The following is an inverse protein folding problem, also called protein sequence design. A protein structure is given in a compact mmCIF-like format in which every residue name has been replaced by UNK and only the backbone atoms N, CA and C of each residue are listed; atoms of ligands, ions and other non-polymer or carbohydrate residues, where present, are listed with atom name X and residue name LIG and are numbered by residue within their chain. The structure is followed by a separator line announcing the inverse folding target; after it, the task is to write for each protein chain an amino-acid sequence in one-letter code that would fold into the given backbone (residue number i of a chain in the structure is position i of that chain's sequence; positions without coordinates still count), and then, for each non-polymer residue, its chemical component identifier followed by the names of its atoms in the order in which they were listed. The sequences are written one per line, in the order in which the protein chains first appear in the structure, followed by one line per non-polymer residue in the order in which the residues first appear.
data_IF_107417579149
#
_entry.id   IF_107417579149
#
_cell.length_a   1.000
_cell.length_b   1.000
_cell.length_c   1.000
_cell.angle_alpha   90.00
_cell.angle_beta   90.00
_cell.angle_gamma   90.00
#
_symmetry.space_group_name_H-M   'P 1'
#
loop_
_entity.id
_entity.type
_entity.pdbx_description
1 polymer ?
#
# COMPACT_ATOMS: atom_id res chain seq x y z
N UNK A 1 -3.46 3.49 -46.85
CA UNK A 1 -2.91 4.55 -46.29
C UNK A 1 -4.55 5.34 -45.08
N UNK A 2 -5.21 5.56 -45.70
CA UNK A 2 -6.18 6.54 -44.62
C UNK A 2 -6.88 5.39 -43.31
N UNK A 3 -6.92 4.57 -44.14
CA UNK A 3 -7.75 3.59 -42.78
C UNK A 3 -6.89 3.07 -41.74
N UNK A 4 -5.18 2.31 -42.13
CA UNK A 4 -3.96 2.82 -41.19
C UNK A 4 -3.75 3.76 -40.14
N UNK A 5 -4.25 4.76 -40.64
CA UNK A 5 -3.95 6.17 -40.15
C UNK A 5 -5.55 5.95 -38.85
N UNK A 6 -6.43 5.78 -39.03
CA UNK A 6 -7.78 5.68 -38.53
C UNK A 6 -7.48 4.70 -37.12
N UNK A 7 -6.65 3.44 -37.51
CA UNK A 7 -6.30 2.28 -36.74
C UNK A 7 -5.54 2.58 -35.76
N UNK A 8 -4.33 3.31 -35.81
CA UNK A 8 -3.30 3.98 -35.09
C UNK A 8 -3.66 4.96 -34.10
N UNK A 9 -4.79 5.78 -34.47
CA UNK A 9 -5.41 6.73 -34.00
C UNK A 9 -6.59 6.14 -32.47
N UNK A 10 -7.55 5.68 -33.37
CA UNK A 10 -8.55 4.87 -32.21
C UNK A 10 -6.96 3.68 -31.28
N UNK A 11 -6.15 3.17 -31.69
CA UNK A 11 -5.46 2.58 -30.62
C UNK A 11 -5.19 3.53 -30.03
N UNK A 12 -4.14 4.39 -30.03
CA UNK A 12 -3.70 5.38 -29.49
C UNK A 12 -4.52 6.02 -28.25
N UNK A 13 -5.99 6.62 -28.56
CA UNK A 13 -7.04 6.77 -28.09
C UNK A 13 -7.69 6.06 -26.71
N UNK A 14 -7.88 4.42 -27.53
CA UNK A 14 -7.79 3.42 -26.32
C UNK A 14 -7.14 3.26 -25.20
N UNK A 15 -5.72 3.17 -25.48
CA UNK A 15 -4.38 3.10 -24.48
C UNK A 15 -4.39 4.23 -23.50
N UNK A 16 -5.33 5.10 -23.74
CA UNK A 16 -4.92 6.08 -22.71
C UNK A 16 -6.11 5.94 -21.72
N UNK A 17 -7.31 4.79 -21.85
CA UNK A 17 -8.37 4.92 -20.81
C UNK A 17 -7.90 3.58 -20.15
N UNK A 18 -6.76 3.16 -19.57
CA UNK A 18 -6.70 1.80 -18.57
C UNK A 18 -6.75 2.83 -17.53
N UNK A 19 -7.54 2.74 -16.60
CA UNK A 19 -7.41 2.73 -15.08
C UNK A 19 -6.90 1.74 -14.35
N UNK A 20 -5.45 2.42 -13.92
CA UNK A 20 -4.79 2.30 -12.45
C UNK A 20 -5.30 1.97 -11.79
N UNK A 21 -6.04 1.02 -11.70
CA UNK A 21 -6.58 0.23 -10.12
C UNK A 21 -5.40 -0.05 -9.38
N UNK A 22 -5.47 0.97 -8.44
CA UNK A 22 -4.64 1.31 -7.13
C UNK A 22 -5.14 0.12 -6.06
N UNK A 23 -4.44 -1.11 -6.05
CA UNK A 23 -5.06 -1.87 -4.85
C UNK A 23 -4.13 -1.63 -3.66
N UNK A 24 -4.53 -2.06 -2.65
CA UNK A 24 -3.91 -1.61 -1.45
C UNK A 24 -2.30 -2.57 -1.24
N UNK A 25 -1.78 -2.12 -1.07
CA UNK A 25 -0.12 -2.66 -1.70
C UNK A 25 -0.01 -2.92 1.09
N UNK A 26 0.70 -4.23 0.33
CA UNK A 26 1.42 -5.17 1.72
C UNK A 26 2.98 -4.77 1.68
N UNK A 27 3.22 -3.68 2.79
CA UNK A 27 5.18 -3.73 3.01
C UNK A 27 5.12 -4.51 3.57
N UNK A 28 6.14 -5.30 4.05
CA UNK A 28 6.97 -6.51 4.62
C UNK A 28 7.83 -5.74 5.29
N UNK A 29 7.73 -5.15 6.42
CA UNK A 29 8.78 -4.04 7.16
C UNK A 29 9.93 -4.73 7.57
N UNK A 30 10.82 -4.11 6.97
CA UNK A 30 12.57 -5.04 6.72
C UNK A 30 12.60 -5.72 5.52
N UNK A 31 11.64 -5.68 4.88
CA UNK A 31 11.91 -7.06 3.93
C UNK A 31 12.24 -8.14 4.19
N UNK A 32 13.58 -8.96 3.30
CA UNK A 32 14.07 -10.29 3.83
C UNK A 32 14.23 -10.29 5.52
N UNK A 33 15.07 -9.23 6.12
CA UNK A 33 15.33 -9.18 7.42
C UNK A 33 14.33 -9.09 8.54
N UNK A 34 13.36 -8.96 8.15
CA UNK A 34 12.02 -8.88 9.10
C UNK A 34 11.96 -7.65 9.87
N UNK A 35 11.42 -8.17 10.89
CA UNK A 35 11.54 -6.92 12.48
C UNK A 35 12.86 -7.74 13.33
N UNK A 36 13.77 -6.87 13.12
CA UNK A 36 15.17 -7.03 13.81
C UNK A 36 15.90 -6.24 14.59
N UNK A 37 16.46 -6.30 15.31
CA UNK A 37 17.87 -5.12 16.31
C UNK A 37 18.47 -4.97 15.00
N UNK A 38 19.26 -3.74 15.48
CA UNK A 38 20.46 -3.33 14.30
C UNK A 38 20.26 -3.04 12.68
N UNK A 39 18.76 -2.93 12.58
CA UNK A 39 18.65 -2.45 11.34
C UNK A 39 18.06 -0.94 10.81
N UNK A 40 18.47 -0.94 9.73
CA UNK A 40 17.95 0.74 9.67
C UNK A 40 16.65 0.60 8.85
N UNK A 41 15.66 0.95 9.39
CA UNK A 41 14.20 0.90 9.74
C UNK A 41 13.80 2.27 8.32
N UNK A 42 14.77 3.30 8.67
CA UNK A 42 14.59 4.32 8.08
C UNK A 42 15.23 4.33 6.78
N UNK A 43 16.31 4.17 6.27
CA UNK A 43 16.32 4.02 4.79
C UNK A 43 15.67 2.77 3.99
N UNK A 44 15.25 1.63 4.88
CA UNK A 44 14.26 0.65 4.22
C UNK A 44 13.18 1.81 3.88
N UNK A 45 12.45 2.09 4.77
CA UNK A 45 11.48 3.37 4.45
C UNK A 45 11.61 4.32 3.22
N UNK A 46 12.74 4.30 3.36
CA UNK A 46 13.30 5.47 1.58
C UNK A 46 12.98 5.31 0.86
N UNK A 47 12.24 6.16 -0.13
CA UNK A 47 11.51 5.61 -1.30
C UNK A 47 10.09 4.74 -1.21
N UNK A 48 9.71 4.83 -0.38
CA UNK A 48 8.48 3.89 -0.51
C UNK A 48 6.95 5.28 -0.10
N UNK A 49 6.14 4.90 -1.09
CA UNK A 49 5.13 5.75 -1.09
C UNK A 49 3.94 4.86 0.10
N UNK A 50 3.67 5.50 0.73
CA UNK A 50 2.80 4.51 1.55
C UNK A 50 1.53 5.45 1.73
N UNK A 51 0.21 4.55 1.78
CA UNK A 51 -0.82 5.04 1.30
C UNK A 51 -2.32 5.12 2.23
N UNK A 52 -3.19 5.42 2.43
CA UNK A 52 -4.12 5.13 3.38
C UNK A 52 -4.76 3.98 2.61
N UNK A 53 -5.37 2.69 3.37
CA UNK A 53 -5.65 1.47 2.61
C UNK A 53 -4.60 0.60 2.87
N UNK A 54 -3.03 0.87 2.38
CA UNK A 54 -2.01 -0.13 2.91
C UNK A 54 -1.93 -0.83 3.95
N UNK A 55 -0.96 -1.57 3.92
CA UNK A 55 -0.28 -2.83 5.44
C UNK A 55 0.65 -2.37 5.35
N UNK A 56 1.30 -2.35 6.75
CA UNK A 56 2.56 -3.03 7.38
C UNK A 56 2.13 -4.26 7.47
N UNK A 57 3.73 -4.97 7.34
CA UNK A 57 3.51 -6.48 7.84
C UNK A 57 5.19 -6.45 8.91
N UNK A 58 4.97 -7.06 10.10
CA UNK A 58 6.30 -7.19 10.73
C UNK A 58 6.19 -8.67 11.20
N UNK A 59 7.09 -8.87 10.23
CA UNK A 59 7.67 -10.89 10.81
C UNK A 59 8.43 -10.53 11.64
N UNK A 60 8.85 -11.61 12.91
CA UNK A 60 9.84 -11.96 13.67
C UNK A 60 9.02 -13.04 14.44
N UNK A 61 10.21 -13.82 15.00
CA UNK A 61 10.32 -15.00 16.07
C UNK A 61 9.57 -14.68 17.28
N UNK A 62 8.32 -15.56 17.65
CA UNK A 62 7.33 -15.04 17.99
C UNK A 62 7.95 -15.22 19.53
N UNK A 63 7.60 -13.98 20.45
CA UNK A 63 8.35 -14.05 21.99
C UNK A 63 9.55 -12.71 21.71
N UNK A 64 10.50 -12.93 20.59
CA UNK A 64 11.42 -12.04 20.08
C UNK A 64 11.27 -10.25 20.22
N UNK A 65 10.32 -10.40 19.67
CA UNK A 65 9.63 -8.67 19.35
C UNK A 65 8.63 -8.36 19.53
N UNK A 66 8.24 -7.19 19.60
CA UNK A 66 6.42 -6.29 19.42
C UNK A 66 6.50 -5.83 19.19
N UNK A 67 5.46 -5.30 18.48
CA UNK A 67 5.00 -4.22 17.77
C UNK A 67 4.12 -2.90 18.64
N UNK A 68 4.39 -1.70 18.55
CA UNK A 68 3.56 -0.98 19.46
C UNK A 68 3.43 -0.07 18.55
N UNK A 69 2.63 0.57 18.60
CA UNK A 69 2.65 2.25 17.53
C UNK A 69 2.33 2.61 18.89
N UNK A 70 3.18 3.87 18.60
CA UNK A 70 3.27 4.87 19.54
C UNK A 70 3.30 6.58 18.96
N UNK A 71 3.26 7.82 19.92
CA UNK A 71 3.21 8.91 19.16
C UNK A 71 4.77 9.44 18.99
N UNK A 72 4.62 10.48 18.42
CA UNK A 72 6.40 10.91 18.78
C UNK A 72 7.46 10.97 19.44
N UNK A 73 6.99 11.37 20.51
CA UNK A 73 7.70 11.61 22.39
C UNK A 73 8.03 10.26 22.34
N UNK A 74 6.86 9.56 22.52
CA UNK A 74 7.37 7.84 23.03
C UNK A 74 7.94 7.64 21.95
N UNK A 75 8.20 7.74 20.93
CA UNK A 75 8.97 7.15 19.24
C UNK A 75 10.54 7.56 19.76
N UNK A 76 10.65 8.80 20.01
CA UNK A 76 11.90 9.20 20.35
C UNK A 76 12.69 8.71 21.41
N UNK A 77 11.93 8.73 22.39
CA UNK A 77 12.31 8.54 23.74
C UNK A 77 12.16 6.98 23.57
N UNK A 78 12.15 6.43 23.23
CA UNK A 78 11.64 4.52 23.29
C UNK A 78 10.80 4.33 24.83
N UNK A 79 9.31 4.98 24.69
CA UNK A 79 8.72 4.65 25.94
C UNK A 79 7.49 4.09 25.36
N UNK A 80 7.38 2.53 26.21
CA UNK A 80 6.44 1.14 26.02
C UNK A 80 5.32 2.12 26.69
N UNK A 81 4.21 2.04 25.66
CA UNK A 81 2.86 1.65 26.31
C UNK A 81 2.56 1.09 27.04
N UNK A 82 1.31 0.89 27.59
CA UNK A 82 0.62 -0.35 28.33
C UNK A 82 0.67 -1.62 27.47
N UNK A 83 1.29 -2.95 28.24
CA UNK A 83 1.56 -4.08 27.91
C UNK A 83 0.01 -4.75 26.94
N UNK A 84 -0.91 -4.66 26.63
CA UNK A 84 -2.70 -4.91 26.43
C UNK A 84 -1.87 -3.96 24.83
N UNK A 85 -1.28 -3.30 24.26
CA UNK A 85 -0.97 -2.45 23.28
C UNK A 85 -0.21 -3.08 22.31
N UNK A 86 0.60 -4.24 22.62
CA UNK A 86 1.74 -4.85 22.09
C UNK A 86 0.95 -6.06 21.16
N UNK A 87 1.46 -5.77 19.88
CA UNK A 87 1.19 -7.17 19.29
C UNK A 87 2.45 -7.87 19.33
N UNK A 88 2.18 -8.83 19.06
CA UNK A 88 3.08 -10.13 19.94
C UNK A 88 2.57 -11.61 18.95
N UNK A 89 1.95 -11.51 17.72
CA UNK A 89 1.67 -12.59 17.25
C UNK A 89 3.16 -13.64 15.94
N UNK A 90 4.13 -12.41 16.01
CA UNK A 90 5.25 -12.85 14.94
C UNK A 90 4.70 -12.34 13.42
N UNK A 91 3.67 -11.98 13.36
CA UNK A 91 3.62 -11.90 11.78
C UNK A 91 2.17 -10.83 11.89
N UNK A 92 2.49 -9.77 12.69
CA UNK A 92 1.35 -8.71 13.02
C UNK A 92 1.65 -7.54 11.43
N UNK A 93 0.46 -7.73 11.36
CA UNK A 93 -0.35 -6.57 9.78
C UNK A 93 -1.24 -4.90 10.83
N UNK A 94 -0.67 -4.21 10.38
CA UNK A 94 -1.44 -3.22 10.56
C UNK A 94 -1.97 -2.12 9.56
N UNK A 95 -3.11 -1.83 9.23
CA UNK A 95 -3.62 -1.35 8.02
C UNK A 95 -3.24 0.16 8.36
N UNK A 96 -2.91 0.78 7.64
CA UNK A 96 -2.80 2.58 7.50
C UNK A 96 -4.11 2.85 7.34
N UNK A 97 -4.68 3.36 8.32
CA UNK A 97 -6.62 3.37 8.49
C UNK A 97 -5.98 5.32 7.81
N UNK A 98 -5.07 6.23 8.01
CA UNK A 98 -5.06 7.34 8.01
C UNK A 98 -3.95 8.09 7.53
N UNK A 99 -3.89 8.94 6.70
CA UNK A 99 -2.76 9.80 6.47
C UNK A 99 -1.97 10.30 8.03
N UNK A 100 -1.00 10.75 8.06
CA UNK A 100 0.48 11.68 8.31
C UNK A 100 1.56 10.81 8.75
N UNK A 101 2.05 10.98 9.60
CA UNK A 101 3.18 10.10 10.39
C UNK A 101 2.91 8.77 11.40
N UNK A 102 3.20 8.05 10.96
CA UNK A 102 3.32 6.66 12.24
C UNK A 102 4.44 6.33 12.57
N UNK A 103 4.44 5.81 14.08
CA UNK A 103 5.27 5.39 14.66
C UNK A 103 5.32 4.11 15.16
N UNK A 104 6.29 3.08 14.86
CA UNK A 104 6.35 1.70 15.50
C UNK A 104 7.24 1.86 16.31
N UNK A 105 7.32 0.98 17.77
CA UNK A 105 8.84 0.66 18.23
C UNK A 105 8.75 -0.82 18.67
N UNK A 106 9.99 -1.24 18.80
CA UNK A 106 9.43 -2.81 19.63
C UNK A 106 9.54 -2.41 21.46
N UNK A 107 9.30 -2.99 21.86
CA UNK A 107 9.09 -2.96 23.59
C UNK A 107 9.75 -3.87 24.27
N UNK A 108 10.76 -4.60 24.00
CA UNK A 108 11.40 -5.34 24.13
C UNK A 108 12.47 -4.97 24.81
N UNK A 109 13.25 -5.41 26.03
CA UNK A 109 14.04 -4.54 27.04
C UNK A 109 15.27 -3.39 25.41
N UNK A 110 16.07 -3.43 25.80
CA UNK A 110 16.60 -2.31 25.09
C UNK A 110 16.42 -2.20 23.56
N UNK A 111 15.33 -3.25 22.64
CA UNK A 111 15.43 -3.19 21.47
C UNK A 111 15.21 -1.60 20.99
N UNK A 112 14.84 -1.11 21.23
CA UNK A 112 14.34 0.64 20.75
C UNK A 112 15.72 1.54 20.60
N UNK A 113 16.03 1.76 22.25
CA UNK A 113 16.79 2.15 22.60
C UNK A 113 18.18 2.09 22.03
N UNK A 114 18.44 1.23 22.21
CA UNK A 114 20.03 0.72 21.97
C UNK A 114 20.46 0.45 20.57
N UNK A 115 19.81 -0.97 19.88
CA UNK A 115 19.79 -1.43 19.17
C UNK A 115 18.73 -0.67 17.40
N UNK A 116 17.93 0.46 17.92
CA UNK A 116 17.38 0.96 16.96
C UNK A 116 16.07 0.15 16.13
N UNK A 117 15.58 -0.48 16.69
CA UNK A 117 14.12 -1.34 16.26
C UNK A 117 12.89 -0.20 16.51
N UNK A 118 12.86 0.59 15.63
CA UNK A 118 11.99 1.68 15.17
C UNK A 118 11.57 1.86 14.00
N UNK A 119 10.19 2.25 13.51
CA UNK A 119 9.70 2.98 12.16
C UNK A 119 9.39 3.84 12.17
N UNK A 120 9.67 4.85 11.91
CA UNK A 120 9.06 6.03 11.45
C UNK A 120 8.22 5.98 9.84
N UNK A 121 7.11 6.17 9.59
CA UNK A 121 6.79 6.41 7.91
C UNK A 121 6.35 7.30 7.98
N UNK A 122 5.36 8.22 6.32
CA UNK A 122 5.08 9.44 6.11
C UNK A 122 3.22 8.48 5.79
N UNK A 123 2.29 8.60 5.65
CA UNK A 123 0.85 8.04 4.72
C UNK A 123 0.31 9.31 4.32
N UNK A 124 0.65 9.08 2.71
CA UNK A 124 -0.56 10.35 2.34
C UNK A 124 -1.76 9.67 1.95
N UNK A 125 -2.46 10.82 1.94
CA UNK A 125 -4.07 10.45 1.93
C UNK A 125 -3.95 9.23 0.33
N UNK A 126 -4.69 8.18 0.08
CA UNK A 126 -5.21 7.90 -0.61
C UNK A 126 -5.06 8.48 -1.91
N UNK A 127 -4.54 8.57 -3.13
CA UNK A 127 -4.21 9.14 -4.02
C UNK A 127 -6.03 9.12 -4.98
N UNK A 128 -6.77 10.11 -4.43
CA UNK A 128 -7.65 10.23 -5.34
C UNK A 128 -7.44 10.55 -6.79
N UNK A 129 -7.10 9.66 -7.56
CA UNK A 129 -7.51 9.59 -9.10
C UNK A 129 -9.00 8.88 -8.83
N UNK A 130 -9.93 9.47 -8.14
CA UNK A 130 -11.34 9.45 -8.71
C UNK A 130 -11.60 9.88 -9.47
N UNK A 131 -11.50 9.21 -10.88
CA UNK A 131 -12.63 8.89 -11.84
C UNK A 131 -13.72 8.46 -11.09
N UNK A 132 -14.86 9.05 -11.57
CA UNK A 132 -16.32 8.94 -10.15
C UNK A 132 -16.19 7.49 -10.10
N UNK A 133 -16.22 7.12 -8.46
CA UNK A 133 -16.48 6.03 -8.27
C UNK A 133 -17.64 5.56 -8.28
N UNK A 134 -17.43 4.12 -9.12
CA UNK A 134 -18.44 3.45 -9.68
C UNK A 134 -18.68 2.35 -8.20
N UNK A 135 -19.82 2.96 -7.48
CA UNK A 135 -20.75 1.94 -6.21
C UNK A 135 -21.23 0.77 -7.78
N UNK A 136 -21.01 -0.08 -6.74
CA UNK A 136 -21.37 -1.21 -6.95
C UNK A 136 -22.47 -1.43 -7.82
N UNK A 137 -22.86 -1.37 -8.63
CA UNK A 137 -23.62 -0.97 -10.32
C UNK A 137 -23.07 -1.30 -11.85
N UNK A 138 -21.71 -0.53 -11.78
CA UNK A 138 -21.14 -0.45 -13.03
C UNK A 138 -20.52 -1.90 -13.59
N UNK A 139 -20.51 -2.91 -12.69
CA UNK A 139 -19.41 -4.48 -13.08
C UNK A 139 -20.47 -4.66 -14.69
N UNK A 140 -21.70 -4.35 -13.94
CA UNK A 140 -22.98 -5.05 -15.23
C UNK A 140 -22.69 -4.10 -16.71
N UNK A 141 -22.74 -2.57 -16.08
CA UNK A 141 -22.67 -1.69 -16.99
C UNK A 141 -21.47 -1.85 -17.93
N UNK A 142 -20.13 -2.13 -17.32
CA UNK A 142 -19.12 -2.04 -17.96
C UNK A 142 -18.52 -3.21 -19.02
N UNK A 143 -19.50 -4.46 -18.40
CA UNK A 143 -19.07 -5.53 -19.23
C UNK A 143 -19.98 -5.12 -20.16
N UNK A 144 -21.25 -4.94 -20.48
CA UNK A 144 -22.32 -4.54 -21.41
C UNK A 144 -21.64 -3.83 -22.43
N UNK A 145 -21.00 -3.02 -21.63
CA UNK A 145 -20.08 -1.66 -22.39
C UNK A 145 -18.73 -2.48 -23.31
N UNK A 146 -17.75 -2.91 -22.32
CA UNK A 146 -17.17 -3.71 -23.11
C UNK A 146 -17.70 -4.68 -24.42
N UNK A 147 -18.70 -5.42 -24.09
CA UNK A 147 -19.30 -6.58 -24.97
C UNK A 147 -19.40 -5.56 -26.68
N UNK A 148 -20.41 -4.45 -26.20
CA UNK A 148 -20.95 -3.21 -27.42
C UNK A 148 -19.72 -3.10 -27.81
N UNK A 149 -18.47 -2.81 -27.76
CA UNK A 149 -17.84 -2.19 -27.93
C UNK A 149 -16.65 -3.28 -29.04
N UNK A 150 -16.43 -4.45 -28.75
CA UNK A 150 -15.96 -5.26 -29.02
C UNK A 150 -17.39 -6.10 -30.24
N UNK A 151 -18.23 -5.47 -29.94
CA UNK A 151 -19.68 -6.07 -31.27
C UNK A 151 -18.88 -4.79 -32.21
N UNK A 152 -18.90 -3.79 -32.07
CA UNK A 152 -18.66 -2.52 -32.94
C UNK A 152 -17.46 -2.83 -33.54
N UNK A 153 -15.92 -3.48 -32.73
CA UNK A 153 -15.20 -3.88 -33.56
C UNK A 153 -14.96 -4.62 -35.00
N UNK A 154 -15.68 -5.66 -34.31
CA UNK A 154 -16.07 -7.14 -34.86
C UNK A 154 -16.58 -6.75 -36.51
N UNK A 155 -17.70 -5.86 -36.26
CA UNK A 155 -18.41 -5.01 -37.60
C UNK A 155 -18.05 -4.60 -38.74
N UNK A 156 -17.22 -3.51 -37.47
CA UNK A 156 -16.26 -2.70 -38.72
C UNK A 156 -14.83 -3.51 -38.99
N UNK A 157 -14.83 -4.38 -38.70
CA UNK A 157 -13.78 -5.54 -39.48
C UNK A 157 -14.32 -6.13 -40.15
N UNK A 158 -15.88 -6.58 -40.44
CA UNK A 158 -16.39 -7.40 -41.84
C UNK A 158 -16.60 -6.43 -42.44
N UNK A 159 -16.24 -5.01 -43.04
CA UNK A 159 -16.95 -4.23 -44.19
C UNK A 159 -15.41 -3.53 -44.48
#
# INVERSE_FOLDING_TARGET
MALHRLYLVVFALISTMIPVMTLAKEFVVGGGNGWTTNFDYQAWAQGKDFQVGDKLVFNYPVGAHTVLKVNRTEFQNCIKPPACEALTSGSDEIVLKTAGRKWYICGVGTHCAFTGQKLSITVQNQSSSVSPAMAIKDTVNYQLFFGVMVAVITLALAF
#
